data_IF_845770674115
#
_entry.id   IF_845770674115
#
_cell.length_a   1.000
_cell.length_b   1.000
_cell.length_c   1.000
_cell.angle_alpha   90.00
_cell.angle_beta   90.00
_cell.angle_gamma   90.00
#
_symmetry.space_group_name_H-M   'P 1'
#
loop_
_entity.id
_entity.type
_entity.pdbx_description
1 polymer ?
#
# COMPACT_ATOMS: atom_id res chain seq x y z
N UNK A 1 -11.54 12.00 -18.49
CA UNK A 1 -10.81 12.58 -17.56
C UNK A 1 -9.66 12.08 -17.44
N UNK A 2 -8.87 12.83 -16.83
CA UNK A 2 -7.35 12.04 -16.55
C UNK A 2 -6.97 13.12 -15.33
N UNK A 3 -6.59 11.70 -14.14
CA UNK A 3 -6.56 10.54 -13.94
C UNK A 3 -8.44 10.32 -14.82
N UNK A 4 -8.07 9.09 -14.66
CA UNK A 4 -9.85 8.62 -15.14
C UNK A 4 -10.72 8.43 -13.41
N UNK A 5 -12.14 8.33 -13.54
CA UNK A 5 -12.86 8.01 -12.51
C UNK A 5 -11.93 6.98 -11.69
N UNK A 6 -12.29 7.23 -10.38
CA UNK A 6 -11.78 5.59 -9.67
C UNK A 6 -10.31 5.17 -9.54
N UNK A 7 -9.58 6.41 -10.46
CA UNK A 7 -8.18 5.71 -10.92
C UNK A 7 -7.29 5.52 -9.42
N UNK A 8 -6.95 4.54 -9.04
CA UNK A 8 -5.70 4.48 -7.56
C UNK A 8 -4.08 4.17 -8.47
N UNK A 9 -3.39 4.23 -7.42
CA UNK A 9 -1.88 4.28 -7.77
C UNK A 9 -1.27 5.45 -8.56
N UNK A 10 -2.33 7.37 -8.28
CA UNK A 10 -1.66 7.68 -9.41
C UNK A 10 -0.39 8.43 -9.11
N UNK A 11 -0.02 8.83 -9.91
CA UNK A 11 1.56 9.57 -9.75
C UNK A 11 1.19 10.87 -8.63
N UNK A 12 2.20 11.50 -7.88
CA UNK A 12 1.97 12.80 -6.36
C UNK A 12 1.63 13.77 -7.33
N UNK A 13 2.72 13.60 -8.92
CA UNK A 13 2.77 15.26 -9.42
C UNK A 13 2.11 15.21 -10.22
N UNK A 14 0.45 14.59 -10.18
CA UNK A 14 -0.31 14.56 -11.39
C UNK A 14 -1.02 15.89 -11.25
N UNK A 15 -0.84 16.05 -12.60
CA UNK A 15 -2.15 17.31 -12.66
C UNK A 15 -3.37 17.35 -13.79
N UNK A 16 -4.44 16.73 -12.62
CA UNK A 16 -5.74 16.67 -13.10
C UNK A 16 -6.48 17.62 -14.39
N UNK A 17 -6.72 16.62 -15.50
CA UNK A 17 -7.44 17.20 -16.55
C UNK A 17 -8.80 16.64 -17.17
N UNK A 18 -9.67 17.55 -18.20
CA UNK A 18 -10.97 17.11 -18.66
C UNK A 18 -10.75 17.84 -19.48
N UNK A 19 -11.05 16.47 -20.72
CA UNK A 19 -11.41 17.22 -21.95
C UNK A 19 -12.93 17.55 -22.30
N UNK A 20 -13.17 18.71 -22.82
CA UNK A 20 -14.73 19.00 -22.77
C UNK A 20 -15.28 18.84 -24.41
N UNK A 21 -16.68 18.44 -23.88
CA UNK A 21 -17.38 18.41 -25.65
C UNK A 21 -16.93 19.53 -26.19
N UNK A 22 -17.38 20.75 -25.98
CA UNK A 22 -16.60 21.94 -27.39
C UNK A 22 -16.27 23.27 -26.30
N UNK A 23 -16.12 24.34 -27.05
CA UNK A 23 -15.10 25.11 -26.49
C UNK A 23 -15.83 25.86 -25.75
N UNK A 24 -14.59 25.93 -24.66
CA UNK A 24 -15.32 27.13 -23.17
C UNK A 24 -14.47 28.54 -23.63
N UNK A 25 -15.85 29.22 -23.05
CA UNK A 25 -15.14 30.90 -22.80
C UNK A 25 -14.15 30.63 -21.86
N UNK A 26 -13.20 30.66 -22.05
CA UNK A 26 -11.45 30.63 -21.45
C UNK A 26 -11.59 32.14 -19.97
N UNK A 27 -12.68 33.11 -19.98
CA UNK A 27 -12.65 33.68 -18.46
C UNK A 27 -13.74 32.92 -17.62
N UNK A 28 -14.40 32.22 -18.24
CA UNK A 28 -15.18 31.34 -17.28
C UNK A 28 -14.72 29.69 -16.28
N UNK A 29 -12.76 29.78 -16.77
CA UNK A 29 -12.05 28.49 -16.57
C UNK A 29 -11.13 29.09 -15.19
N UNK A 30 -11.57 28.87 -14.06
CA UNK A 30 -10.53 29.51 -12.74
C UNK A 30 -10.30 28.70 -12.06
N UNK A 31 -9.91 28.71 -10.99
CA UNK A 31 -9.49 28.37 -9.76
C UNK A 31 -10.95 28.23 -8.91
N UNK A 32 -11.38 29.42 -9.16
CA UNK A 32 -13.11 29.79 -8.40
C UNK A 32 -13.95 28.27 -9.06
N UNK A 33 -13.90 28.35 -10.26
CA UNK A 33 -14.68 27.14 -11.34
C UNK A 33 -14.39 25.95 -11.43
N UNK A 34 -12.56 25.67 -10.93
CA UNK A 34 -12.27 24.11 -11.37
C UNK A 34 -11.61 23.80 -9.87
N UNK A 35 -11.86 23.12 -9.13
CA UNK A 35 -11.13 22.70 -7.54
C UNK A 35 -10.57 21.27 -7.89
N UNK A 36 -9.91 21.33 -6.64
CA UNK A 36 -9.24 20.13 -6.13
C UNK A 36 -9.16 19.83 -4.85
N UNK A 37 -10.19 18.59 -4.66
CA UNK A 37 -9.98 18.64 -2.63
C UNK A 37 -9.57 17.31 -2.31
N UNK A 38 -9.12 17.14 -0.98
CA UNK A 38 -8.51 16.05 0.02
C UNK A 38 -9.91 15.33 0.18
N UNK A 39 -10.18 14.65 0.84
CA UNK A 39 -10.77 13.52 1.51
C UNK A 39 -11.72 14.25 3.12
N UNK A 40 -10.78 15.08 3.29
CA UNK A 40 -11.11 16.27 4.46
C UNK A 40 -11.69 17.02 3.75
N UNK A 41 -11.81 17.78 2.26
CA UNK A 41 -12.72 18.74 1.70
C UNK A 41 -11.74 20.32 1.70
N UNK A 42 -10.81 19.86 2.31
CA UNK A 42 -9.50 21.20 1.93
C UNK A 42 -9.76 21.04 0.26
N UNK A 43 -9.28 22.29 0.17
CA UNK A 43 -9.16 22.85 -1.03
C UNK A 43 -7.68 22.77 -1.02
N UNK A 44 -7.28 22.52 -2.26
CA UNK A 44 -5.38 22.16 -2.75
C UNK A 44 -5.46 23.60 -3.81
N UNK A 45 -4.43 24.10 -3.25
CA UNK A 45 -3.85 25.42 -3.93
C UNK A 45 -2.99 24.50 -5.11
N UNK A 46 -3.65 25.70 -6.51
CA UNK A 46 -3.27 25.27 -7.83
C UNK A 46 -4.04 26.38 -8.94
N UNK A 47 -3.15 26.25 -9.71
CA UNK A 47 -3.12 26.61 -10.81
C UNK A 47 -3.82 26.13 -12.11
N UNK A 48 -5.07 26.82 -12.59
CA UNK A 48 -5.59 26.49 -13.90
C UNK A 48 -5.73 27.14 -14.74
N UNK A 49 -5.37 25.89 -15.97
CA UNK A 49 -5.35 26.37 -17.61
C UNK A 49 -6.41 25.47 -18.54
N UNK A 50 -6.74 26.63 -19.52
CA UNK A 50 -7.15 25.90 -20.61
C UNK A 50 -6.75 26.59 -21.61
N UNK A 51 -6.85 25.09 -22.55
CA UNK A 51 -6.25 25.00 -23.91
C UNK A 51 -7.64 24.79 -24.60
N UNK A 52 -7.69 25.85 -25.81
CA UNK A 52 -9.14 25.81 -26.40
C UNK A 52 -9.09 25.33 -27.80
N UNK A 53 -7.84 25.05 -28.37
CA UNK A 53 -7.36 23.77 -29.93
C UNK A 53 -7.59 22.80 -29.14
N UNK A 54 -7.37 22.26 -27.88
CA UNK A 54 -7.52 21.00 -27.67
C UNK A 54 -8.72 20.54 -26.59
N UNK A 55 -9.40 21.64 -26.30
CA UNK A 55 -10.91 21.32 -25.29
C UNK A 55 -10.46 21.48 -24.03
N UNK A 56 -8.93 21.40 -23.01
CA UNK A 56 -8.41 20.98 -22.17
C UNK A 56 -8.65 21.64 -21.24
N UNK A 57 -9.11 21.61 -20.08
CA UNK A 57 -9.14 22.08 -18.32
C UNK A 57 -7.84 21.06 -17.60
N UNK A 58 -6.98 21.60 -17.29
CA UNK A 58 -5.77 21.27 -16.76
C UNK A 58 -5.33 22.11 -15.29
N UNK A 59 -5.89 21.34 -14.37
CA UNK A 59 -5.36 22.10 -12.89
C UNK A 59 -4.18 21.23 -12.66
N UNK A 60 -2.89 22.52 -12.55
CA UNK A 60 -1.58 21.89 -11.61
C UNK A 60 -1.43 22.03 -10.13
N UNK A 61 -2.10 21.67 -9.30
CA UNK A 61 -1.22 21.46 -7.82
C UNK A 61 -0.44 22.15 -7.91
N UNK A 62 -0.18 23.28 -6.31
CA UNK A 62 1.19 23.79 -6.58
C UNK A 62 2.43 23.00 -5.55
N UNK A 63 1.92 22.06 -5.41
CA UNK A 63 2.98 20.92 -4.30
C UNK A 63 2.73 19.77 -4.15
N UNK A 64 3.34 18.72 -4.77
CA UNK A 64 3.24 17.29 -4.81
C UNK A 64 2.23 16.53 -3.78
N UNK A 65 1.00 15.94 -4.54
CA UNK A 65 -0.04 15.41 -3.51
C UNK A 65 0.50 14.63 -2.59
N UNK A 66 -0.30 14.60 -1.39
CA UNK A 66 -0.28 13.17 -0.41
C UNK A 66 -0.30 11.81 -1.33
N UNK A 67 0.19 10.92 -0.26
CA UNK A 67 0.54 9.53 -0.91
C UNK A 67 -0.84 9.06 -0.43
N UNK A 68 -1.41 8.46 -1.08
CA UNK A 68 -2.45 7.15 -0.20
C UNK A 68 -3.40 8.03 -0.06
N UNK A 69 -3.89 9.24 -0.61
CA UNK A 69 -4.56 10.27 -0.79
C UNK A 69 -5.75 10.57 -1.50
N UNK A 70 -7.72 10.34 -1.50
CA UNK A 70 -8.34 10.41 -1.95
C UNK A 70 -8.34 11.92 -2.78
N UNK A 71 -8.49 12.36 -3.92
CA UNK A 71 -8.59 13.64 -4.11
C UNK A 71 -9.35 13.59 -5.50
N UNK A 72 -11.17 14.38 -5.00
CA UNK A 72 -11.82 15.04 -5.67
C UNK A 72 -11.54 16.21 -6.77
N UNK A 73 -11.56 15.87 -8.11
CA UNK A 73 -12.08 17.20 -8.62
C UNK A 73 -13.32 17.88 -9.21
N UNK A 74 -13.74 19.30 -9.34
CA UNK A 74 -15.01 19.35 -10.11
C UNK A 74 -14.74 20.48 -10.60
N UNK A 75 -15.41 20.38 -11.63
CA UNK A 75 -15.87 21.70 -12.35
C UNK A 75 -17.14 22.23 -12.16
N UNK A 76 -17.23 23.20 -11.82
CA UNK A 76 -18.63 23.50 -11.36
C UNK A 76 -19.39 24.05 -12.74
N UNK A 77 -20.86 23.79 -12.37
CA UNK A 77 -21.69 23.98 -13.39
C UNK A 77 -22.86 25.17 -12.56
N UNK A 78 -23.97 25.32 -13.46
CA UNK A 78 -24.89 26.27 -13.16
C UNK A 78 -24.57 27.95 -13.49
N UNK A 79 -25.11 28.66 -13.01
CA UNK A 79 -24.53 30.63 -13.29
C UNK A 79 -23.38 30.97 -13.07
N UNK A 80 -22.98 30.56 -12.45
CA UNK A 80 -21.44 30.71 -12.09
C UNK A 80 -20.65 29.95 -12.51
N UNK A 81 -20.65 28.71 -12.95
CA UNK A 81 -20.20 27.75 -13.21
C UNK A 81 -19.35 27.90 -14.63
N UNK A 82 -18.15 26.94 -15.31
CA UNK A 82 -17.84 27.41 -16.45
C UNK A 82 -18.88 27.36 -17.62
N UNK A 83 -18.83 28.28 -18.78
CA UNK A 83 -19.69 28.15 -19.91
C UNK A 83 -19.06 28.23 -21.83
N UNK A 84 -19.80 27.37 -22.38
CA UNK A 84 -19.61 27.72 -23.31
C UNK A 84 -18.76 28.79 -24.14
N UNK A 85 -18.80 28.80 -25.56
CA UNK A 85 -18.81 29.83 -26.34
C UNK A 85 -19.59 31.30 -26.74
N UNK A 86 -21.01 30.26 -26.64
CA UNK A 86 -22.29 30.98 -26.90
C UNK A 86 -22.82 31.61 -25.48
N UNK A 87 -22.07 31.01 -24.15
CA UNK A 87 -22.23 31.62 -22.63
C UNK A 87 -23.35 31.00 -22.09
N UNK A 88 -23.55 29.58 -22.71
CA UNK A 88 -24.55 28.64 -21.87
C UNK A 88 -23.57 28.18 -21.19
N UNK A 89 -24.03 27.76 -19.62
CA UNK A 89 -23.42 27.62 -18.88
C UNK A 89 -23.47 25.66 -18.54
N UNK A 90 -22.36 25.05 -17.97
CA UNK A 90 -22.73 23.57 -17.64
C UNK A 90 -23.67 23.46 -16.67
N UNK A 91 -24.24 22.35 -16.92
CA UNK A 91 -25.77 21.89 -16.36
C UNK A 91 -25.33 21.90 -14.49
N UNK A 92 -24.78 21.30 -14.62
CA UNK A 92 -24.09 20.86 -12.72
C UNK A 92 -22.95 20.54 -12.82
N UNK A 93 -22.11 20.44 -11.65
CA UNK A 93 -21.14 20.38 -10.75
C UNK A 93 -20.93 18.61 -11.89
N UNK A 94 -19.56 19.00 -12.36
CA UNK A 94 -18.97 17.67 -12.54
C UNK A 94 -18.00 17.25 -11.62
N UNK A 95 -17.94 16.30 -11.33
CA UNK A 95 -16.89 15.79 -10.04
C UNK A 95 -16.77 14.25 -10.36
N UNK A 96 -15.40 13.75 -10.69
CA UNK A 96 -14.14 13.07 -10.05
C UNK A 96 -13.72 12.66 -9.28
N UNK A 97 -12.99 11.64 -8.60
CA UNK A 97 -12.57 11.34 -7.78
C UNK A 97 -11.15 10.16 -8.22
N UNK A 98 -9.93 10.44 -7.59
CA UNK A 98 -8.87 9.14 -7.77
C UNK A 98 -7.69 9.01 -6.55
N UNK A 99 -7.13 7.80 -6.47
CA UNK A 99 -5.94 7.73 -5.20
C UNK A 99 -4.51 8.20 -5.63
N UNK A 100 -4.03 9.14 -5.16
CA UNK A 100 -2.84 8.86 -5.40
C UNK A 100 -1.96 7.40 -4.41
N UNK A 101 -0.72 7.12 -5.65
CA UNK A 101 0.48 5.80 -4.85
C UNK A 101 0.61 6.10 -3.54
N UNK A 102 0.34 5.27 -3.22
CA UNK A 102 1.12 5.08 -0.94
C UNK A 102 2.33 4.96 -1.36
N UNK A 103 2.75 5.79 -0.34
CA UNK A 103 4.29 5.63 -0.26
C UNK A 103 4.45 4.27 0.75
N UNK A 104 5.90 3.68 0.40
CA UNK A 104 5.95 2.40 1.13
C UNK A 104 7.25 2.26 1.83
N UNK A 105 7.24 1.65 2.71
CA UNK A 105 9.08 2.08 3.71
C UNK A 105 9.27 0.16 3.61
N UNK A 106 11.00 0.56 3.64
CA UNK A 106 11.02 -0.65 4.60
C UNK A 106 12.07 -0.43 5.49
N UNK A 107 12.23 -1.26 6.43
CA UNK A 107 13.56 -1.01 7.66
C UNK A 107 14.93 -0.39 7.07
N UNK A 108 15.62 -1.53 5.63
CA UNK A 108 17.03 -1.26 5.51
C UNK A 108 16.60 -0.46 3.84
N UNK A 109 17.59 0.26 3.73
CA UNK A 109 17.64 1.29 2.43
C UNK A 109 18.18 0.20 1.31
N UNK A 110 17.69 0.16 0.03
CA UNK A 110 17.76 -0.59 -1.05
C UNK A 110 19.84 -0.79 -1.42
N UNK A 111 20.15 0.33 -0.56
CA UNK A 111 21.70 0.65 -1.29
C UNK A 111 22.10 -0.14 -0.11
N UNK A 112 21.77 -0.45 1.31
CA UNK A 112 22.37 -1.72 2.43
C UNK A 112 22.55 -2.83 2.09
N UNK A 113 23.92 -3.51 2.13
CA UNK A 113 23.72 -4.11 2.12
C UNK A 113 24.80 -5.54 3.40
N UNK A 114 24.69 -6.76 3.56
CA UNK A 114 25.63 -7.43 4.38
C UNK A 114 26.73 -7.10 4.87
N UNK A 115 27.25 -7.07 5.73
CA UNK A 115 29.08 -7.25 5.79
C UNK A 115 29.54 -8.70 6.01
N UNK A 116 28.62 -9.48 5.44
CA UNK A 116 29.49 -10.97 5.36
C UNK A 116 28.11 -11.93 5.26
N UNK A 117 28.54 -13.29 4.72
CA UNK A 117 27.56 -14.44 4.14
C UNK A 117 28.23 -15.51 5.43
N UNK A 118 27.28 -16.46 5.47
CA UNK A 118 27.74 -18.02 6.10
C UNK A 118 26.78 -18.75 5.78
N UNK A 119 27.55 -19.99 5.45
CA UNK A 119 26.82 -21.35 5.46
C UNK A 119 26.95 -22.06 6.81
N UNK A 120 25.79 -22.49 7.22
CA UNK A 120 26.04 -23.60 8.37
C UNK A 120 25.57 -24.97 7.95
N UNK A 121 25.33 -25.23 6.75
CA UNK A 121 24.79 -26.50 6.09
C UNK A 121 24.01 -27.60 6.89
N UNK A 122 22.95 -26.57 7.63
CA UNK A 122 21.87 -27.00 8.05
C UNK A 122 20.25 -25.84 8.05
N UNK A 123 19.38 -26.36 7.77
CA UNK A 123 18.19 -25.25 7.28
C UNK A 123 18.10 -24.72 8.55
N UNK A 124 17.58 -23.76 8.30
CA UNK A 124 17.04 -22.72 9.66
C UNK A 124 16.30 -21.58 9.58
N UNK A 125 15.52 -20.99 10.19
CA UNK A 125 14.94 -19.64 10.15
C UNK A 125 15.15 -18.54 10.58
N UNK A 126 15.70 -17.43 10.10
CA UNK A 126 16.24 -16.43 10.49
C UNK A 126 15.53 -14.98 10.43
N UNK A 127 15.43 -14.33 11.86
CA UNK A 127 14.24 -13.27 11.40
C UNK A 127 14.41 -11.92 12.91
N UNK A 128 13.63 -10.88 12.31
CA UNK A 128 14.09 -9.19 12.67
C UNK A 128 12.88 -9.61 13.61
N UNK A 129 12.90 -8.72 14.91
CA UNK A 129 11.77 -7.91 15.60
C UNK A 129 11.77 -6.67 14.66
N UNK A 130 10.38 -6.13 14.44
CA UNK A 130 10.36 -4.77 14.14
C UNK A 130 8.94 -4.17 14.51
N UNK A 131 8.73 -2.64 14.36
CA UNK A 131 7.35 -1.71 14.64
C UNK A 131 7.40 -0.88 13.76
N UNK A 132 6.00 -0.43 13.44
CA UNK A 132 5.79 0.44 12.52
C UNK A 132 5.04 1.89 13.59
N UNK A 133 5.28 2.72 13.69
CA UNK A 133 5.10 4.01 14.75
C UNK A 133 3.41 4.55 14.45
N UNK A 134 2.43 3.94 12.98
CA UNK A 134 1.24 3.89 12.46
C UNK A 134 0.66 2.83 12.38
N UNK A 135 -0.49 2.51 12.45
CA UNK A 135 -0.98 1.23 11.70
C UNK A 135 -0.71 1.56 9.97
N UNK A 136 -0.94 0.10 9.70
CA UNK A 136 -0.90 -0.01 7.81
C UNK A 136 -0.97 -1.27 7.57
N UNK A 137 -0.46 -1.88 6.49
CA UNK A 137 -0.16 -2.65 6.14
C UNK A 137 1.23 -3.56 5.79
N UNK A 138 1.44 -4.85 6.23
CA UNK A 138 2.76 -5.67 4.95
C UNK A 138 2.31 -5.94 3.42
N UNK A 139 3.02 -5.46 2.72
CA UNK A 139 2.48 -5.84 1.45
C UNK A 139 3.82 -6.68 0.89
N UNK A 140 4.77 -6.99 1.29
CA UNK A 140 5.52 -7.64 0.66
C UNK A 140 7.01 -8.07 1.78
N UNK A 141 7.21 -9.64 1.54
CA UNK A 141 8.53 -9.84 2.37
C UNK A 141 10.24 -9.64 1.87
N UNK A 142 10.95 -9.38 1.92
CA UNK A 142 12.22 -9.15 1.40
C UNK A 142 13.27 -9.80 2.05
N UNK A 143 14.48 -10.27 1.49
CA UNK A 143 15.53 -10.87 2.51
C UNK A 143 16.91 -10.58 1.55
N UNK A 144 17.94 -10.84 1.61
CA UNK A 144 19.14 -10.35 0.63
C UNK A 144 19.57 -11.76 0.83
N UNK A 145 20.45 -11.92 -0.74
CA UNK A 145 20.31 -13.49 -1.10
C UNK A 145 21.87 -13.11 -1.39
N UNK A 146 22.56 -14.15 -0.28
CA UNK A 146 24.41 -14.43 -1.06
C UNK A 146 24.05 -14.75 -1.99
N UNK A 147 25.22 -13.77 -3.03
CA UNK A 147 25.93 -14.81 -4.09
C UNK A 147 26.15 -16.39 -4.77
N UNK A 148 25.37 -17.21 -5.07
CA UNK A 148 25.97 -18.53 -5.32
C UNK A 148 25.05 -19.60 -4.57
N UNK A 149 24.12 -18.39 -3.51
CA UNK A 149 23.00 -19.35 -2.37
C UNK A 149 22.16 -20.15 -2.84
N UNK A 150 22.12 -21.38 -2.62
CA UNK A 150 20.99 -22.48 -3.02
C UNK A 150 19.87 -23.05 -2.06
N UNK A 151 19.09 -23.71 -3.03
CA UNK A 151 17.79 -24.51 -1.99
C UNK A 151 16.36 -23.18 -2.59
N UNK A 152 15.55 -23.56 -1.05
CA UNK A 152 14.36 -22.37 -0.97
C UNK A 152 14.61 -21.58 -0.33
N UNK A 153 13.65 -20.43 -0.25
CA UNK A 153 13.46 -19.63 0.49
C UNK A 153 12.08 -19.12 0.89
N UNK A 154 11.61 -19.40 2.45
CA UNK A 154 9.98 -19.43 2.65
C UNK A 154 10.45 -18.19 3.93
N UNK A 155 9.65 -16.95 3.29
CA UNK A 155 9.63 -15.56 4.37
C UNK A 155 7.89 -15.63 5.11
N UNK A 156 7.92 -15.59 5.89
CA UNK A 156 6.96 -15.22 7.12
C UNK A 156 6.87 -14.22 7.57
N UNK A 157 5.65 -13.58 8.38
CA UNK A 157 5.28 -12.79 9.37
C UNK A 157 4.82 -13.33 10.53
N UNK A 158 4.93 -12.62 11.47
CA UNK A 158 4.16 -13.11 12.93
C UNK A 158 4.17 -12.64 13.80
N UNK A 159 3.19 -12.71 14.93
CA UNK A 159 2.93 -11.69 15.65
C UNK A 159 3.88 -12.13 17.13
N UNK A 160 4.13 -10.66 18.01
CA UNK A 160 5.45 -11.39 18.76
C UNK A 160 5.76 -12.43 19.63
N UNK A 161 4.78 -13.48 19.67
CA UNK A 161 4.07 -14.48 20.33
C UNK A 161 4.33 -15.93 19.43
N UNK A 162 4.15 -15.56 18.25
CA UNK A 162 4.90 -16.52 17.24
C UNK A 162 3.97 -17.29 16.68
N UNK A 163 2.54 -16.53 16.59
CA UNK A 163 1.86 -16.73 15.57
C UNK A 163 1.66 -15.97 14.34
N UNK A 164 1.51 -17.20 13.58
CA UNK A 164 1.78 -17.27 12.00
C UNK A 164 0.61 -16.19 11.37
N UNK A 165 1.15 -15.29 10.48
CA UNK A 165 0.11 -14.24 10.27
C UNK A 165 0.22 -14.28 8.62
N UNK A 166 1.54 -14.50 7.87
CA UNK A 166 0.97 -15.11 6.32
C UNK A 166 2.68 -15.77 6.02
N UNK A 167 2.58 -16.50 5.23
CA UNK A 167 3.89 -16.97 4.56
C UNK A 167 3.73 -16.73 2.93
N UNK A 168 5.35 -17.01 2.51
CA UNK A 168 5.23 -16.23 1.10
C UNK A 168 6.89 -17.69 0.79
N UNK A 169 6.73 -17.86 -0.33
CA UNK A 169 7.75 -18.89 -0.96
C UNK A 169 8.80 -17.73 -1.77
N UNK A 170 9.69 -17.55 -2.01
CA UNK A 170 10.73 -16.64 -3.33
C UNK A 170 10.60 -17.48 -4.36
N UNK A 171 10.07 -17.10 -5.23
CA UNK A 171 10.14 -17.46 -6.47
C UNK A 171 10.95 -16.40 -7.70
N UNK A 172 11.58 -16.74 -8.90
CA UNK A 172 12.04 -15.73 -9.81
C UNK A 172 13.23 -14.83 -9.29
N UNK A 173 14.02 -15.32 -8.09
CA UNK A 173 14.79 -15.01 -7.53
C UNK A 173 16.03 -14.44 -8.55
N UNK A 174 16.99 -13.55 -8.93
CA UNK A 174 18.09 -12.76 -8.96
C UNK A 174 19.18 -13.79 -8.05
N UNK A 175 20.39 -13.57 -9.10
CA UNK A 175 21.81 -14.23 -8.46
C UNK A 175 22.03 -14.24 -7.11
N UNK A 176 22.13 -12.60 -6.88
CA UNK A 176 22.17 -12.46 -5.54
C UNK A 176 21.77 -11.10 -4.89
N UNK A 177 21.39 -10.53 -3.87
CA UNK A 177 21.03 -9.02 -3.63
C UNK A 177 19.68 -9.22 -2.80
N UNK A 178 18.62 -8.09 -2.88
CA UNK A 178 17.86 -7.76 -2.35
C UNK A 178 16.57 -8.85 -3.46
N UNK A 179 16.06 -9.78 -2.37
CA UNK A 179 14.76 -10.27 -3.77
C UNK A 179 13.67 -9.73 -2.98
N UNK A 180 12.56 -10.09 -3.07
CA UNK A 180 11.11 -9.46 -3.16
C UNK A 180 9.93 -9.72 -3.71
N UNK A 181 9.11 -10.09 -2.02
CA UNK A 181 8.03 -10.99 -2.83
C UNK A 181 6.93 -10.54 -2.29
N UNK A 182 5.77 -10.20 -3.09
CA UNK A 182 5.02 -9.37 -2.75
C UNK A 182 3.76 -10.32 -2.49
N UNK A 183 3.36 -10.16 -1.28
CA UNK A 183 1.73 -10.90 -0.31
C UNK A 183 0.80 -11.35 -1.49
N UNK A 184 0.15 -12.31 -1.48
CA UNK A 184 -1.32 -12.46 -2.09
C UNK A 184 -2.37 -11.45 -1.50
N UNK A 185 -2.29 -11.01 -0.33
CA UNK A 185 -3.15 -10.42 0.49
C UNK A 185 -2.06 -9.50 1.43
N UNK A 186 -2.41 -8.21 1.41
CA UNK A 186 -1.64 -7.45 2.18
C UNK A 186 -2.22 -7.51 3.68
N UNK A 187 -1.24 -7.71 4.89
CA UNK A 187 -1.23 -7.94 5.95
C UNK A 187 -1.15 -6.68 7.09
N UNK A 188 -2.15 -6.51 7.76
CA UNK A 188 -2.73 -5.34 8.91
C UNK A 188 -2.20 -5.56 9.57
N UNK A 189 -1.07 -4.05 10.45
CA UNK A 189 -0.29 -4.23 11.27
C UNK A 189 -0.99 -3.07 12.18
N UNK A 190 -0.77 -3.01 13.29
CA UNK A 190 -1.22 -1.97 14.31
C UNK A 190 0.02 -0.88 15.03
N UNK A 191 -0.15 0.06 15.10
CA UNK A 191 0.72 1.13 15.21
C UNK A 191 1.70 0.50 16.93
N UNK A 192 2.80 1.09 16.82
CA UNK A 192 3.71 0.52 18.05
C UNK A 192 3.64 -1.42 18.57
N UNK A 193 3.16 -1.72 17.72
CA UNK A 193 3.30 -2.97 18.15
C UNK A 193 4.21 -3.91 17.75
N UNK A 194 4.93 -4.72 18.30
CA UNK A 194 6.01 -5.69 17.93
C UNK A 194 5.46 -6.70 16.70
N UNK A 195 6.46 -6.92 15.89
CA UNK A 195 6.11 -8.35 14.87
C UNK A 195 7.36 -8.83 14.79
N UNK A 196 7.55 -10.09 14.09
CA UNK A 196 8.60 -10.44 13.87
C UNK A 196 8.70 -10.77 12.22
N UNK A 197 9.75 -10.63 11.16
CA UNK A 197 9.63 -10.60 9.79
C UNK A 197 11.13 -12.00 10.29
N UNK A 198 10.80 -13.11 9.04
CA UNK A 198 11.62 -13.76 9.23
C UNK A 198 11.60 -14.74 7.78
N UNK A 199 12.46 -15.36 7.07
CA UNK A 199 12.99 -16.03 6.08
C UNK A 199 13.54 -17.33 6.57
N UNK A 200 13.33 -18.71 6.35
CA UNK A 200 13.61 -20.28 5.98
C UNK A 200 14.36 -20.21 5.24
N UNK A 201 16.36 -20.84 5.18
CA UNK A 201 16.60 -21.11 4.02
C UNK A 201 16.73 -22.57 4.39
N UNK A 202 16.74 -23.77 3.17
CA UNK A 202 16.41 -24.50 3.47
C UNK A 202 18.08 -25.38 3.14
N UNK A 203 18.99 -24.28 2.96
CA UNK A 203 20.53 -24.57 2.09
C UNK A 203 21.34 -24.41 3.62
N UNK A 204 20.69 -23.24 4.61
CA UNK A 204 21.63 -22.89 5.12
C UNK A 204 22.39 -22.15 4.82
N UNK A 205 22.34 -21.09 3.83
CA UNK A 205 22.95 -20.32 3.54
C UNK A 205 22.00 -19.01 4.21
N UNK A 206 23.11 -18.22 4.36
CA UNK A 206 22.37 -16.69 4.80
C UNK A 206 23.68 -15.25 5.09
N UNK A 207 23.02 -14.32 4.98
CA UNK A 207 23.78 -12.79 5.17
C UNK A 207 23.94 -12.32 6.74
N UNK A 208 24.78 -11.69 6.78
CA UNK A 208 24.63 -11.94 8.42
C UNK A 208 25.67 -9.82 8.18
N UNK A 209 25.52 -9.53 9.58
CA UNK A 209 26.43 -8.60 9.98
C UNK A 209 26.32 -8.73 11.74
N UNK A 210 26.84 -8.75 12.44
CA UNK A 210 27.48 -8.82 13.66
C UNK A 210 28.51 -8.43 14.39
N UNK A 211 28.32 -7.11 15.46
CA UNK A 211 26.86 -7.23 16.20
C UNK A 211 26.24 -6.25 15.28
N UNK A 212 24.64 -6.04 14.99
CA UNK A 212 23.86 -4.80 14.39
C UNK A 212 22.97 -4.48 14.91
N UNK A 213 21.90 -5.01 15.42
CA UNK A 213 20.88 -4.28 16.69
C UNK A 213 21.57 -4.12 17.80
N UNK A 214 22.59 -3.19 17.64
CA UNK A 214 23.21 -2.05 18.70
C UNK A 214 21.86 -1.00 19.41
N UNK A 215 21.62 -0.80 17.89
CA UNK A 215 21.10 0.70 18.33
C UNK A 215 19.58 -0.06 17.14
N UNK A 216 18.45 0.73 17.15
CA UNK A 216 17.36 0.82 16.45
C UNK A 216 17.51 1.40 14.88
N UNK A 217 16.96 0.79 14.26
CA UNK A 217 17.33 1.15 12.40
C UNK A 217 15.93 1.34 12.27
N UNK A 218 15.44 3.16 11.66
CA UNK A 218 14.38 3.89 11.45
C UNK A 218 14.55 4.10 10.26
N UNK A 219 13.67 4.15 9.51
CA UNK A 219 13.28 4.36 8.19
C UNK A 219 11.56 4.90 7.88
N UNK A 220 11.43 6.25 8.12
CA UNK A 220 9.66 6.54 8.05
C UNK A 220 8.99 5.94 9.07
N UNK A 221 8.23 5.26 9.09
CA UNK A 221 7.56 4.64 10.09
C UNK A 221 8.26 3.67 10.91
N UNK A 222 8.76 2.50 9.65
CA UNK A 222 9.36 1.16 10.37
C UNK A 222 10.76 1.80 10.92
N UNK A 223 11.16 0.55 12.16
CA UNK A 223 11.62 0.45 13.40
C UNK A 223 11.99 -0.96 13.20
N UNK A 224 13.42 -1.00 12.87
CA UNK A 224 13.81 -2.61 13.56
C UNK A 224 14.44 -2.01 14.73
N UNK A 225 13.89 -2.97 16.02
CA UNK A 225 14.07 -2.90 17.89
C UNK A 225 15.96 -3.08 17.46
N UNK A 226 16.05 -2.19 18.40
CA UNK A 226 17.61 -2.23 18.91
C UNK A 226 17.36 -3.46 20.22
N UNK A 227 18.42 -4.26 20.38
CA UNK A 227 18.76 -5.61 21.15
C UNK A 227 18.19 -5.25 22.76
N UNK A 228 17.55 -5.47 23.53
CA UNK A 228 16.91 -5.43 24.48
C UNK A 228 15.70 -4.69 24.42
N UNK A 229 15.04 -3.97 23.47
CA UNK A 229 14.26 -3.15 23.49
C UNK A 229 12.99 -3.62 23.64
N UNK A 230 12.49 -4.70 22.91
CA UNK A 230 11.40 -6.04 23.29
C UNK A 230 11.88 -7.21 23.70
N UNK A 231 12.91 -7.72 24.32
CA UNK A 231 13.58 -8.72 24.12
C UNK A 231 15.55 -8.56 23.37
N UNK A 232 15.39 -9.76 23.02
CA UNK A 232 16.53 -9.83 22.31
C UNK A 232 16.17 -9.72 20.38
N UNK A 233 17.27 -9.08 19.95
CA UNK A 233 16.57 -8.90 18.09
C UNK A 233 17.77 -9.95 17.59
N UNK A 234 17.81 -10.15 15.99
CA UNK A 234 18.50 -11.00 15.28
C UNK A 234 18.34 -12.82 15.84
N UNK A 235 17.20 -12.83 15.65
CA UNK A 235 16.40 -14.11 15.55
C UNK A 235 16.73 -14.82 15.19
N UNK A 236 16.94 -16.62 15.23
CA UNK A 236 16.83 -17.39 14.76
C UNK A 236 16.46 -18.82 15.24
N UNK A 237 16.32 -19.86 14.35
CA UNK A 237 16.06 -21.27 14.46
C UNK A 237 16.58 -22.10 13.77
N UNK A 238 17.26 -23.49 14.44
CA UNK A 238 17.76 -24.18 13.40
C UNK A 238 16.34 -25.27 13.04
N UNK A 239 16.33 -25.52 12.10
CA UNK A 239 14.86 -26.08 11.79
C UNK A 239 14.21 -26.57 10.23
N UNK A 240 14.03 -28.11 9.61
CA UNK A 240 13.96 -28.23 8.23
C UNK A 240 12.78 -27.78 7.57
N UNK A 241 12.02 -27.05 8.88
CA UNK A 241 10.69 -26.16 7.68
C UNK A 241 10.69 -24.87 8.07
N UNK A 242 9.91 -23.63 7.85
CA UNK A 242 9.30 -23.21 8.49
C UNK A 242 8.93 -23.04 9.71
N UNK A 243 9.37 -21.77 11.16
CA UNK A 243 8.81 -21.96 11.86
C UNK A 243 9.60 -20.44 13.03
N UNK A 244 8.74 -20.50 13.52
CA UNK A 244 9.19 -18.91 14.65
C UNK A 244 10.48 -19.37 15.33
N UNK A 245 11.36 -17.91 14.84
CA UNK A 245 12.70 -18.06 15.27
C UNK A 245 13.14 -18.01 16.73
N UNK A 246 13.09 -18.23 17.99
CA UNK A 246 13.16 -17.91 19.09
C UNK A 246 14.47 -18.08 20.21
N UNK A 247 15.37 -18.79 19.34
CA UNK A 247 16.98 -18.31 20.37
C UNK A 247 17.40 -16.77 19.00
N UNK A 248 18.58 -16.41 19.83
CA UNK A 248 19.10 -14.98 19.15
C UNK A 248 20.88 -14.96 19.27
N UNK A 249 21.69 -14.25 18.31
CA UNK A 249 23.17 -14.12 18.56
C UNK A 249 23.31 -13.05 18.19
N UNK A 250 23.82 -12.56 19.47
CA UNK A 250 25.32 -11.31 18.92
C UNK A 250 24.52 -9.89 18.60
N UNK A 251 23.04 -9.88 18.44
CA UNK A 251 22.24 -8.66 18.04
C UNK A 251 22.73 -8.71 16.50
N UNK A 252 22.49 -9.86 15.89
CA UNK A 252 22.85 -10.24 14.27
C UNK A 252 21.38 -9.94 13.60
N UNK A 253 22.38 -8.70 12.58
CA UNK A 253 21.48 -9.00 11.24
C UNK A 253 21.63 -9.76 10.67
N UNK A 254 19.98 -10.36 9.77
CA UNK A 254 20.25 -11.48 9.46
C UNK A 254 19.34 -11.26 7.70
N UNK A 255 19.20 -9.73 7.69
CA UNK A 255 18.93 -9.05 6.22
C UNK A 255 17.36 -9.55 5.90
N UNK A 256 16.49 -9.90 6.53
CA UNK A 256 15.19 -9.75 6.50
C UNK A 256 14.55 -8.88 6.46
N UNK A 257 13.40 -8.28 5.94
CA UNK A 257 12.84 -7.10 5.61
C UNK A 257 11.09 -6.95 5.58
N UNK A 258 10.53 -6.18 5.69
CA UNK A 258 9.56 -6.05 5.32
C UNK A 258 9.02 -4.64 4.01
N UNK A 259 7.99 -4.93 3.53
CA UNK A 259 7.36 -3.49 2.48
C UNK A 259 6.29 -2.95 3.33
N UNK A 260 6.05 -1.88 4.26
CA UNK A 260 4.83 -1.47 4.98
C UNK A 260 4.42 -0.13 4.09
N UNK A 261 3.52 -0.07 4.18
CA UNK A 261 2.28 0.98 3.55
C UNK A 261 0.84 1.42 4.90
N UNK A 262 1.33 2.04 4.36
CA UNK A 262 -0.13 3.22 4.93
C UNK A 262 -1.76 2.91 5.13
N UNK A 263 -1.64 2.54 3.97
CA UNK A 263 -3.27 1.76 3.53
C UNK A 263 -2.76 0.44 2.81
N UNK A 264 -3.92 -0.39 2.55
CA UNK A 264 -3.93 -1.53 1.41
C UNK A 264 -3.39 -1.70 0.41
N UNK A 265 -3.15 -0.46 -0.42
CA UNK A 265 -3.30 -0.32 -1.87
C UNK A 265 -4.89 -0.50 -2.30
N UNK A 266 -4.72 -0.41 -3.61
CA UNK A 266 -5.78 -0.84 -4.29
C UNK A 266 -6.81 -2.22 -3.87
N UNK A 267 -8.06 -1.90 -3.26
CA UNK A 267 -8.65 -3.24 -3.04
C UNK A 267 -8.55 -4.55 -3.80
N UNK A 268 -8.03 -5.64 -4.07
CA UNK A 268 -8.11 -6.48 -4.88
C UNK A 268 -9.45 -8.01 -4.50
N UNK A 269 -10.02 -7.57 -3.60
CA UNK A 269 -10.91 -8.62 -2.79
C UNK A 269 -12.49 -8.62 -3.72
N UNK A 270 -12.78 -9.50 -4.50
CA UNK A 270 -14.30 -9.13 -5.08
C UNK A 270 -15.43 -9.56 -3.72
N UNK A 271 -16.15 -8.36 -4.10
CA UNK A 271 -17.30 -8.45 -3.28
C UNK A 271 -18.20 -9.59 -3.13
N UNK A 272 -18.28 -10.07 -2.11
CA UNK A 272 -19.19 -11.34 -1.59
C UNK A 272 -20.51 -11.40 -0.84
N UNK A 273 -21.06 -12.02 -0.95
CA UNK A 273 -22.22 -11.63 -0.42
C UNK A 273 -22.20 -12.39 1.12
N UNK A 274 -22.50 -11.81 2.18
CA UNK A 274 -22.72 -12.11 3.81
C UNK A 274 -23.86 -12.45 3.98
N UNK A 275 -24.95 -11.81 4.17
CA UNK A 275 -26.29 -12.37 4.12
C UNK A 275 -27.56 -12.08 2.63
N UNK A 276 -28.51 -12.35 3.17
CA UNK A 276 -29.84 -12.33 2.24
C UNK A 276 -30.83 -12.10 3.00
N UNK A 277 -31.86 -10.95 3.02
CA UNK A 277 -33.44 -11.13 3.59
C UNK A 277 -34.06 -10.38 2.19
N UNK A 278 -35.29 -11.70 2.34
CA UNK A 278 -35.12 -13.04 2.66
C UNK A 278 -33.96 -13.97 2.26
N UNK A 279 -34.11 -14.82 3.49
CA UNK A 279 -33.04 -16.22 3.33
C UNK A 279 -33.58 -16.76 2.13
N UNK A 280 -32.09 -17.88 1.18
CA UNK A 280 -32.16 -18.26 0.16
C UNK A 280 -33.40 -19.36 0.45
N UNK A 281 -34.54 -19.41 -0.55
CA UNK A 281 -35.98 -20.97 -0.10
C UNK A 281 -36.74 -20.18 0.81
N UNK A 282 -36.71 -19.39 1.48
CA UNK A 282 -37.59 -18.51 2.06
C UNK A 282 -39.18 -19.10 1.70
N UNK A 283 -39.90 -19.38 2.13
CA UNK A 283 -41.44 -19.20 2.09
C UNK A 283 -41.95 -18.27 2.64
N UNK A 284 -43.59 -18.19 2.52
CA UNK A 284 -44.53 -17.25 2.32
C UNK A 284 -43.83 -15.64 2.87
N UNK A 285 -42.87 -15.66 1.97
CA UNK A 285 -42.24 -14.21 1.72
C UNK A 285 -43.30 -12.72 1.77
N UNK A 286 -43.91 -12.34 2.62
CA UNK A 286 -44.88 -11.26 2.07
C UNK A 286 -44.36 -10.20 0.58
N UNK A 287 -45.22 -10.01 0.42
CA UNK A 287 -45.33 -9.34 -1.35
C UNK A 287 -44.58 -8.28 -1.35
N UNK A 288 -44.63 -7.41 0.22
CA UNK A 288 -44.05 -6.45 0.37
C UNK A 288 -42.48 -6.08 1.15
N UNK A 289 -42.33 -7.07 0.88
CA UNK A 289 -41.07 -7.34 1.66
C UNK A 289 -40.08 -6.57 0.89
N UNK A 290 -39.28 -5.84 1.58
CA UNK A 290 -37.98 -5.75 0.64
C UNK A 290 -36.48 -6.89 1.04
N UNK A 291 -36.23 -7.08 -0.09
CA UNK A 291 -34.63 -7.81 -0.03
C UNK A 291 -33.75 -6.73 -0.07
N UNK A 292 -32.79 -6.89 0.86
CA UNK A 292 -31.55 -6.92 1.53
C UNK A 292 -30.86 -7.71 1.36
N UNK A 293 -29.19 -7.25 0.45
CA UNK A 293 -28.28 -8.24 0.30
C UNK A 293 -27.22 -7.17 1.39
N UNK A 294 -26.49 -7.77 2.15
CA UNK A 294 -25.41 -7.39 2.54
C UNK A 294 -24.11 -7.93 2.24
N UNK A 295 -23.20 -7.11 1.90
CA UNK A 295 -21.80 -7.37 0.83
C UNK A 295 -20.90 -7.52 1.98
N UNK A 296 -19.39 -8.35 2.46
CA UNK A 296 -18.28 -8.54 2.97
C UNK A 296 -17.88 -7.01 3.10
N UNK A 297 -18.01 -6.20 1.57
CA UNK A 297 -17.62 -4.62 1.66
C UNK A 297 -18.19 -3.70 1.24
N UNK A 298 -18.01 -2.08 0.82
CA UNK A 298 -18.74 -1.40 0.29
C UNK A 298 -18.82 -1.45 -1.02
N UNK A 299 -20.36 -1.78 -2.05
CA UNK A 299 -20.26 -1.97 -3.39
C UNK A 299 -20.18 -0.35 -3.96
N UNK A 300 -19.74 0.25 -5.20
CA UNK A 300 -19.95 1.05 -6.04
C UNK A 300 -21.58 1.20 -6.15
N UNK A 301 -22.09 2.29 -5.92
CA UNK A 301 -23.40 2.81 -6.59
C UNK A 301 -23.70 2.33 -7.58
N UNK A 302 -22.47 2.66 -8.70
CA UNK A 302 -22.77 2.67 -10.31
C UNK A 302 -23.04 1.03 -10.46
N UNK A 303 -22.48 -0.09 -9.93
CA UNK A 303 -22.62 -1.31 -10.37
C UNK A 303 -24.01 -2.45 -9.60
N UNK A 304 -24.78 -1.44 -9.28
CA UNK A 304 -25.84 -1.93 -8.79
C UNK A 304 -27.13 -1.38 -9.73
#
# INVERSE_FOLDING_TARGET
TTPAANATSVALNTAPAAIMSETLTAASVSASTVELRNSANTLIAATVAYNNTTKTITLTPASVLNSGTVYTMTIKGGASGVKDAAGNALAADYTWSFTTVSASYTVFQPSTVPAGFENDGTALTLGMKFRSTQAGYITAIRYYKPAGATGTRTGNLWSSTGTKLTEIVFTGETASGWQQMALASPVAINANTTYVVSYHSSSGDYPVTNPYFTSAVVNGPLRGLANGEDGPNGLYRYTTTPAFPNSNYGSSNYWVDVVFTADSGPDQTPPSIVSLSPGNGAGNVNTASTVVINFNETISPASI
#
